data_IF_935118614231
#
_entry.id   IF_935118614231
#
_cell.length_a   1.000
_cell.length_b   1.000
_cell.length_c   1.000
_cell.angle_alpha   90.00
_cell.angle_beta   90.00
_cell.angle_gamma   90.00
#
_symmetry.space_group_name_H-M   'P 1'
#
loop_
_entity.id
_entity.type
_entity.pdbx_description
1 polymer ?
#
# COMPACT_ATOMS: atom_id res chain seq x y z
N UNK A 1 17.15 10.03 -5.27
CA UNK A 1 18.38 8.48 -4.71
C UNK A 1 19.40 8.41 -6.21
N UNK A 2 19.22 8.82 -7.39
CA UNK A 2 20.56 8.75 -8.32
C UNK A 2 20.34 7.62 -8.55
N UNK A 3 19.63 6.77 -9.25
CA UNK A 3 19.60 5.29 -9.28
C UNK A 3 19.32 5.62 -11.19
N UNK A 4 19.63 5.27 -11.93
CA UNK A 4 19.45 4.91 -13.12
C UNK A 4 18.03 4.31 -13.82
N UNK A 5 17.30 5.02 -14.83
CA UNK A 5 15.90 4.77 -15.45
C UNK A 5 15.60 4.22 -15.59
N UNK A 6 15.95 3.10 -16.11
CA UNK A 6 16.67 1.38 -16.63
C UNK A 6 16.08 0.13 -14.70
N UNK A 7 16.48 0.76 -13.79
CA UNK A 7 16.09 0.49 -12.44
C UNK A 7 14.75 0.74 -12.01
N UNK A 8 13.73 -0.50 -12.45
CA UNK A 8 12.50 -0.65 -11.89
C UNK A 8 12.31 -0.19 -10.50
N UNK A 9 10.93 0.51 -9.94
CA UNK A 9 10.49 0.56 -8.43
C UNK A 9 9.10 0.31 -8.24
N UNK A 10 8.86 0.44 -7.23
CA UNK A 10 7.56 0.01 -6.47
C UNK A 10 7.02 0.79 -5.62
N UNK A 11 5.94 1.02 -5.38
CA UNK A 11 5.26 1.44 -3.69
C UNK A 11 4.49 0.54 -2.96
N UNK A 12 5.10 0.16 -1.98
CA UNK A 12 3.99 -0.99 -0.52
C UNK A 12 3.45 -0.14 0.23
N UNK A 13 2.17 0.14 0.29
CA UNK A 13 1.17 0.43 1.55
C UNK A 13 0.81 -1.46 1.99
N UNK A 14 0.76 -1.69 3.07
CA UNK A 14 0.42 -2.72 3.57
C UNK A 14 0.50 -2.00 5.09
N UNK A 15 -0.12 -0.86 5.67
CA UNK A 15 0.05 0.18 6.53
C UNK A 15 1.07 0.03 7.60
N UNK A 16 1.36 -0.06 8.35
CA UNK A 16 2.16 -0.37 9.68
C UNK A 16 3.61 -1.81 9.38
N UNK A 17 3.00 -2.44 8.53
CA UNK A 17 3.46 -3.11 7.74
C UNK A 17 4.68 -3.22 6.79
N UNK A 18 4.30 -2.10 5.76
CA UNK A 18 4.69 -1.86 4.68
C UNK A 18 6.16 -1.90 4.68
N UNK A 19 7.17 -1.46 5.34
CA UNK A 19 8.52 -1.54 4.95
C UNK A 19 8.88 -3.59 5.75
N UNK A 20 8.30 -3.69 6.10
CA UNK A 20 8.59 -5.73 6.35
C UNK A 20 7.73 -6.32 5.14
N UNK A 21 6.69 -6.05 4.41
CA UNK A 21 6.73 -6.37 3.19
C UNK A 21 7.62 -6.10 2.09
N UNK A 22 7.79 -5.17 1.77
CA UNK A 22 8.90 -4.83 1.11
C UNK A 22 10.49 -5.11 0.70
N UNK A 23 10.54 -5.94 2.04
CA UNK A 23 11.38 -6.50 2.38
C UNK A 23 11.49 -8.27 2.04
N UNK A 24 10.25 -8.58 2.40
CA UNK A 24 9.29 -9.70 1.98
C UNK A 24 9.73 -9.81 0.24
N UNK A 25 9.00 -8.85 -0.60
CA UNK A 25 8.99 -8.73 -1.72
C UNK A 25 10.47 -9.13 -2.48
N UNK A 26 11.46 -8.17 -1.64
CA UNK A 26 12.78 -8.19 -2.39
C UNK A 26 13.62 -9.77 -1.73
N UNK A 27 13.22 -10.12 -0.60
CA UNK A 27 13.71 -11.25 -0.49
C UNK A 27 13.36 -12.63 -1.53
N UNK A 28 11.71 -12.54 -1.98
CA UNK A 28 10.90 -13.52 -2.67
C UNK A 28 11.80 -13.28 -4.43
N UNK A 29 12.24 -11.96 -4.33
CA UNK A 29 12.59 -11.67 -5.83
C UNK A 29 13.79 -12.57 -6.29
N UNK A 30 14.72 -12.32 -5.26
CA UNK A 30 16.52 -12.39 -4.71
C UNK A 30 15.85 -14.58 -4.47
N UNK A 31 15.64 -14.65 -4.03
CA UNK A 31 15.20 -16.38 -4.13
C UNK A 31 15.01 -17.04 -5.16
N UNK A 32 13.68 -15.95 -6.08
CA UNK A 32 13.22 -16.94 -7.19
C UNK A 32 13.72 -16.87 -8.54
N UNK A 33 15.69 -16.12 -8.33
CA UNK A 33 16.34 -15.63 -9.30
C UNK A 33 15.63 -14.68 -10.02
N UNK A 34 14.73 -13.99 -10.01
CA UNK A 34 14.23 -12.95 -11.05
C UNK A 34 14.66 -11.63 -10.82
N UNK A 35 15.38 -11.40 -9.62
CA UNK A 35 16.39 -10.28 -9.51
C UNK A 35 17.59 -10.56 -8.42
N UNK A 36 18.97 -9.81 -9.29
CA UNK A 36 19.67 -10.27 -8.10
C UNK A 36 20.22 -9.28 -7.40
N UNK A 37 19.86 -7.81 -7.31
CA UNK A 37 20.15 -7.18 -6.22
C UNK A 37 18.68 -6.71 -6.38
N UNK A 38 18.01 -5.98 -4.61
CA UNK A 38 17.18 -5.68 -5.19
C UNK A 38 17.09 -4.14 -3.71
N UNK A 39 17.18 -2.98 -3.44
CA UNK A 39 16.79 -1.79 -2.53
C UNK A 39 15.60 -1.91 -1.61
N UNK A 40 15.32 -2.61 -0.63
CA UNK A 40 14.13 -2.58 0.59
C UNK A 40 13.90 -1.42 1.31
N UNK A 41 12.28 -0.87 1.70
CA UNK A 41 12.38 -0.17 2.65
C UNK A 41 11.51 0.73 2.38
N UNK A 42 11.15 1.92 3.78
CA UNK A 42 10.01 2.42 3.50
C UNK A 42 10.55 3.92 4.40
N UNK A 43 9.23 5.12 3.70
CA UNK A 43 9.63 6.23 4.80
C UNK A 43 7.71 6.84 4.95
N UNK A 44 7.79 7.51 5.76
CA UNK A 44 6.55 8.20 6.11
C UNK A 44 7.12 9.64 7.01
N UNK A 45 6.00 10.42 6.08
CA UNK A 45 5.84 11.66 6.15
C UNK A 45 4.65 12.45 7.07
N UNK A 46 4.73 11.81 8.48
CA UNK A 46 3.15 12.20 9.44
C UNK A 46 3.39 13.89 9.44
N UNK A 47 4.21 14.30 9.53
CA UNK A 47 4.33 15.88 9.71
C UNK A 47 3.76 16.79 8.07
N UNK A 48 3.83 16.60 7.28
CA UNK A 48 2.64 16.54 5.92
C UNK A 48 1.62 15.76 5.64
N UNK A 49 1.78 14.44 5.56
CA UNK A 49 0.81 13.70 5.38
C UNK A 49 0.03 12.77 6.44
N UNK A 50 -1.27 13.18 7.45
CA UNK A 50 -1.66 12.77 7.92
C UNK A 50 -2.01 11.34 7.69
N UNK A 51 -1.87 9.91 8.80
CA UNK A 51 -2.40 8.96 8.33
C UNK A 51 -3.46 8.87 8.41
N UNK A 52 -3.99 7.50 7.01
CA UNK A 52 -5.16 7.48 6.38
C UNK A 52 -5.52 8.30 5.50
N UNK A 53 -4.41 9.40 5.37
CA UNK A 53 -4.79 10.21 4.19
C UNK A 53 -5.61 9.43 2.94
N UNK A 54 -4.72 8.58 1.94
CA UNK A 54 -5.39 7.91 1.36
C UNK A 54 -7.13 7.45 1.48
N UNK A 55 -7.60 6.85 2.36
CA UNK A 55 -8.80 6.70 2.59
C UNK A 55 -9.96 7.98 2.87
N UNK A 56 -9.35 9.10 2.65
CA UNK A 56 -10.37 10.54 2.09
C UNK A 56 -9.69 10.74 1.11
N UNK A 57 -9.27 10.46 0.36
CA UNK A 57 -8.67 11.20 -0.83
C UNK A 57 -9.81 10.84 -2.20
N UNK A 58 -10.91 9.75 -1.98
CA UNK A 58 -11.89 9.67 -2.78
C UNK A 58 -12.73 10.61 -2.71
N UNK A 59 -13.00 11.62 -1.04
CA UNK A 59 -14.39 12.46 -1.12
C UNK A 59 -14.27 13.36 -1.78
N UNK A 60 -13.28 13.66 -2.59
CA UNK A 60 -13.47 14.90 -3.67
C UNK A 60 -14.15 14.38 -5.22
N UNK A 61 -14.01 12.88 -4.68
CA UNK A 61 -14.90 12.14 -6.25
C UNK A 61 -15.92 11.48 -5.88
N UNK A 62 -16.75 11.87 -4.83
CA UNK A 62 -18.18 11.99 -4.33
C UNK A 62 -18.39 10.56 -3.58
N UNK A 63 -16.76 9.73 -2.76
CA UNK A 63 -16.45 8.90 -2.53
C UNK A 63 -16.39 9.08 -0.84
N UNK A 64 -17.41 8.83 0.00
CA UNK A 64 -17.25 8.88 1.21
C UNK A 64 -16.60 8.12 2.24
N UNK A 65 -16.75 6.46 1.39
CA UNK A 65 -15.66 5.73 2.21
C UNK A 65 -15.46 4.60 1.51
N UNK A 66 -13.79 4.19 1.13
CA UNK A 66 -12.78 3.33 0.37
C UNK A 66 -14.04 1.58 -0.41
N UNK A 67 -14.83 1.97 0.72
CA UNK A 67 -15.87 1.10 0.13
C UNK A 67 -17.49 1.31 -0.44
N UNK A 68 -17.94 2.53 -0.69
CA UNK A 68 -19.00 2.64 -0.58
C UNK A 68 -19.66 2.58 -2.11
N UNK A 69 -21.22 1.76 -1.87
CA UNK A 69 -21.47 1.56 -3.64
C UNK A 69 -20.54 0.01 -3.43
N UNK A 70 -19.79 -0.69 -2.91
CA UNK A 70 -19.72 -2.08 -3.39
C UNK A 70 -20.51 -3.17 -3.13
N UNK A 71 -20.94 -3.66 -4.38
CA UNK A 71 -21.75 -4.77 -3.56
C UNK A 71 -21.53 -5.68 -3.35
N UNK A 72 -20.14 -6.19 -3.10
CA UNK A 72 -19.43 -7.14 -2.82
C UNK A 72 -18.91 -7.22 -1.35
N UNK A 73 -18.74 -5.80 -1.05
CA UNK A 73 -18.62 -5.63 0.10
C UNK A 73 -19.59 -5.58 1.24
N UNK A 74 -20.92 -4.89 0.58
CA UNK A 74 -22.51 -4.69 1.27
C UNK A 74 -22.62 -6.05 1.71
N UNK A 75 -22.38 -7.20 0.71
CA UNK A 75 -23.18 -8.97 1.00
C UNK A 75 -22.08 -9.35 2.12
N UNK A 76 -20.88 -8.71 2.12
CA UNK A 76 -20.07 -9.73 2.69
C UNK A 76 -19.98 -9.50 3.74
N UNK A 77 -20.48 -8.29 4.82
CA UNK A 77 -20.04 -7.25 5.66
C UNK A 77 -20.89 -6.65 6.17
N UNK A 78 -22.38 -6.18 5.42
CA UNK A 78 -23.62 -5.68 5.75
C UNK A 78 -22.77 -4.21 6.10
N UNK A 79 -23.61 -3.49 7.27
CA UNK A 79 -23.53 -2.17 7.47
C UNK A 79 -22.54 -2.50 9.05
N UNK A 80 -22.39 -3.83 9.74
CA UNK A 80 -21.05 -3.69 10.56
C UNK A 80 -19.87 -3.47 11.24
N UNK A 81 -19.34 -3.05 11.85
CA UNK A 81 -17.84 -2.38 11.86
C UNK A 81 -17.13 -3.64 11.76
N UNK A 82 -16.02 -3.51 10.80
CA UNK A 82 -15.01 -4.66 10.29
C UNK A 82 -14.14 -4.70 11.27
N UNK A 83 -13.57 -5.49 11.79
CA UNK A 83 -12.50 -5.45 12.88
C UNK A 83 -11.55 -6.27 11.63
N UNK A 84 -9.93 -6.35 12.54
CA UNK A 84 -8.89 -7.06 11.67
C UNK A 84 -8.52 -7.75 12.69
#
# INVERSE_FOLDING_TARGET
AGLPEEVPGVTVDRQCGSSQQAVHFAAQGVMSGTQDLVVAGGSQAMNRIPIMAAMIAGKEYGYDSPFQGSPGWDARYGDEEVNQ
#
